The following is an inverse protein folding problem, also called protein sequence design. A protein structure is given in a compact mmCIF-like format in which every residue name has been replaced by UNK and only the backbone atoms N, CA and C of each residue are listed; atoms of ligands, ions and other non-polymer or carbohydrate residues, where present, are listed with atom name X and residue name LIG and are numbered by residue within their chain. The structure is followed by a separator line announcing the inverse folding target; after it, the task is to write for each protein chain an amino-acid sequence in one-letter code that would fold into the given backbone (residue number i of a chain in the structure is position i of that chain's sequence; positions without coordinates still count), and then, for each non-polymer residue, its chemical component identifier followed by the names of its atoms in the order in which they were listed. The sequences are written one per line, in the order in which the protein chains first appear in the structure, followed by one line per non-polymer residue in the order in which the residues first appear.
data_IF_405072201396
#
_entry.id   IF_405072201396
#
_cell.length_a   1.000
_cell.length_b   1.000
_cell.length_c   1.000
_cell.angle_alpha   90.00
_cell.angle_beta   90.00
_cell.angle_gamma   90.00
#
_symmetry.space_group_name_H-M   'P 1'
#
loop_
_entity.id
_entity.type
_entity.pdbx_description
1 polymer ?
#
# COMPACT_ATOMS: atom_id res chain seq x y z
N UNK A 1 -20.11 -9.05 20.14
CA UNK A 1 -20.04 -8.98 18.30
C UNK A 1 -18.42 -8.11 17.93
N UNK A 2 -17.77 -9.31 17.18
CA UNK A 2 -16.37 -8.64 17.12
C UNK A 2 -16.78 -7.55 15.97
N UNK A 3 -16.09 -6.56 16.06
CA UNK A 3 -16.09 -5.33 14.77
C UNK A 3 -15.53 -6.03 13.89
N UNK A 4 -16.99 -5.71 12.61
CA UNK A 4 -16.06 -6.02 11.08
C UNK A 4 -14.92 -5.22 10.96
N UNK A 5 -14.27 -6.39 10.37
CA UNK A 5 -12.55 -6.12 9.80
C UNK A 5 -12.28 -6.06 8.35
N UNK A 6 -11.91 -4.86 8.11
CA UNK A 6 -11.85 -4.46 7.12
C UNK A 6 -10.23 -5.00 6.11
N UNK A 7 -10.35 -5.95 5.22
CA UNK A 7 -9.42 -6.88 4.84
C UNK A 7 -8.88 -6.07 3.56
N UNK A 8 -7.86 -5.62 2.68
CA UNK A 8 -7.10 -5.17 1.95
C UNK A 8 -6.38 -6.55 1.35
N UNK A 9 -6.75 -6.43 0.24
CA UNK A 9 -5.65 -7.49 -1.08
C UNK A 9 -4.75 -6.15 -1.18
N UNK A 10 -3.90 -6.47 -1.57
CA UNK A 10 -2.28 -5.56 -1.84
C UNK A 10 -2.08 -6.46 -3.35
N UNK A 11 -2.09 -6.63 -4.29
CA UNK A 11 -2.34 -7.09 -5.11
C UNK A 11 -0.79 -7.62 -6.14
N UNK A 12 -0.17 -6.40 -6.37
CA UNK A 12 0.95 -7.02 -6.94
C UNK A 12 2.21 -6.02 -6.61
N UNK A 13 2.05 -4.72 -6.05
CA UNK A 13 3.12 -3.96 -5.50
C UNK A 13 4.25 -3.18 -6.14
N UNK A 14 5.70 -2.73 -6.20
CA UNK A 14 6.23 -2.49 -6.62
C UNK A 14 8.03 -3.53 -6.55
N UNK A 15 7.83 -3.81 -5.80
CA UNK A 15 8.69 -4.88 -5.53
C UNK A 15 9.38 -6.30 -6.95
N UNK A 16 10.28 -6.49 -6.59
CA UNK A 16 10.91 -7.92 -7.46
C UNK A 16 10.86 -8.95 -7.28
N UNK A 17 9.22 -9.03 -7.28
CA UNK A 17 8.57 -10.61 -6.73
C UNK A 17 8.04 -11.45 -7.92
N UNK A 18 8.81 -10.68 -8.84
CA UNK A 18 7.50 -11.65 -10.47
C UNK A 18 8.49 -13.06 -10.49
N UNK A 19 9.69 -12.39 -10.30
CA UNK A 19 10.70 -13.69 -10.35
C UNK A 19 10.95 -14.57 -9.98
N UNK A 20 10.28 -14.45 -8.20
CA UNK A 20 10.33 -15.45 -7.23
C UNK A 20 8.61 -15.66 -7.35
N UNK A 21 7.86 -15.53 -7.57
CA UNK A 21 6.62 -16.28 -7.63
C UNK A 21 5.56 -15.88 -8.88
N UNK A 22 5.44 -17.11 -9.69
CA UNK A 22 4.66 -16.44 -11.11
C UNK A 22 2.91 -15.86 -10.73
N UNK A 23 2.37 -16.32 -9.89
CA UNK A 23 1.18 -15.87 -9.51
C UNK A 23 1.31 -14.48 -9.17
N UNK A 24 2.31 -13.62 -9.20
CA UNK A 24 2.12 -12.06 -9.07
C UNK A 24 2.26 -11.63 -10.72
N UNK A 25 0.76 -11.11 -10.23
CA UNK A 25 -0.43 -10.39 -11.64
C UNK A 25 0.86 -9.12 -12.29
N UNK A 26 0.54 -9.06 -13.70
CA UNK A 26 1.85 -8.08 -14.17
C UNK A 26 0.80 -7.52 -15.33
N UNK A 27 -0.49 -7.85 -16.02
CA UNK A 27 -0.90 -7.44 -17.39
C UNK A 27 -2.07 -6.61 -16.13
N UNK A 28 -2.84 -5.97 -16.58
CA UNK A 28 -4.38 -5.15 -16.37
C UNK A 28 -5.58 -6.29 -15.99
N UNK A 29 -5.53 -7.17 -17.08
CA UNK A 29 -6.30 -8.06 -17.10
C UNK A 29 -6.21 -9.33 -15.89
N UNK A 30 -4.66 -9.44 -15.69
CA UNK A 30 -4.49 -10.15 -14.24
C UNK A 30 -4.47 -9.79 -13.06
N UNK A 31 -4.32 -8.31 -13.40
CA UNK A 31 -4.23 -7.49 -11.91
C UNK A 31 -5.96 -7.49 -11.12
N UNK A 32 -6.82 -7.19 -12.56
CA UNK A 32 -8.30 -7.18 -12.12
C UNK A 32 -8.73 -8.45 -12.20
N UNK A 33 -8.08 -9.21 -12.41
CA UNK A 33 -8.72 -10.57 -12.08
C UNK A 33 -8.07 -11.08 -10.87
N UNK A 34 -7.02 -10.87 -10.55
CA UNK A 34 -6.69 -10.98 -8.90
C UNK A 34 -7.51 -10.23 -8.14
N UNK A 35 -7.59 -8.96 -8.50
CA UNK A 35 -8.73 -8.45 -7.77
C UNK A 35 -9.75 -8.82 -6.97
N UNK A 36 -10.76 -9.36 -8.70
CA UNK A 36 -11.98 -10.00 -8.48
C UNK A 36 -12.00 -10.96 -7.50
N UNK A 37 -10.93 -11.80 -7.59
CA UNK A 37 -10.94 -13.57 -6.84
C UNK A 37 -10.94 -13.04 -5.74
N UNK A 38 -10.07 -11.82 -4.88
CA UNK A 38 -10.18 -11.27 -3.98
C UNK A 38 -11.40 -10.89 -3.38
N UNK A 39 -12.00 -10.10 -4.10
CA UNK A 39 -13.27 -9.80 -3.48
C UNK A 39 -14.30 -10.94 -3.68
N UNK A 40 -14.84 -11.64 -4.05
CA UNK A 40 -15.06 -13.09 -3.60
C UNK A 40 -14.75 -13.94 -2.99
N UNK A 41 -13.27 -14.16 -2.25
CA UNK A 41 -12.82 -14.60 -1.32
C UNK A 41 -13.40 -13.87 0.22
N UNK A 42 -13.21 -12.46 0.00
CA UNK A 42 -13.84 -11.72 1.21
C UNK A 42 -12.96 -10.63 1.34
N UNK A 43 -12.18 -9.73 0.42
CA UNK A 43 -11.54 -8.53 0.44
C UNK A 43 -13.08 -7.29 -0.01
N UNK A 44 -12.26 -6.37 0.85
CA UNK A 44 -13.03 -5.18 0.73
C UNK A 44 -12.59 -4.34 0.41
N UNK A 45 -11.17 -4.31 0.17
CA UNK A 45 -10.32 -3.03 -0.40
C UNK A 45 -9.23 -3.98 -1.42
N UNK A 46 -9.46 -3.70 -2.81
CA UNK A 46 -8.13 -3.86 -3.56
C UNK A 46 -6.69 -2.65 -3.54
N UNK A 47 -5.54 -2.85 -3.23
CA UNK A 47 -5.05 -1.90 -3.05
C UNK A 47 -4.51 -2.41 -4.77
N UNK A 48 -3.75 -1.40 -5.71
CA UNK A 48 -3.27 -1.67 -6.68
C UNK A 48 -2.15 -0.33 -7.12
N UNK A 49 -0.96 -1.59 -7.17
CA UNK A 49 -0.34 -0.94 -8.48
C UNK A 49 -0.38 -1.11 -9.69
N UNK A 50 0.42 -0.98 -10.88
CA UNK A 50 0.46 -1.24 -12.14
C UNK A 50 1.79 -1.50 -12.28
N UNK A 51 1.74 -2.94 -13.45
CA UNK A 51 3.47 -3.46 -14.13
C UNK A 51 3.51 -2.97 -16.07
N UNK A 52 4.49 -2.87 -15.92
CA UNK A 52 5.00 -2.63 -17.54
C UNK A 52 4.50 -4.07 -18.00
N UNK A 53 3.90 -4.52 -18.59
CA UNK A 53 3.43 -5.73 -19.25
C UNK A 53 4.60 -6.62 -20.23
N UNK A 54 5.27 -6.08 -20.86
CA UNK A 54 6.10 -6.26 -21.51
C UNK A 54 7.24 -6.83 -20.74
N UNK A 55 7.61 -5.94 -19.81
CA UNK A 55 9.02 -6.39 -19.03
C UNK A 55 8.45 -7.03 -17.21
N UNK A 56 7.65 -6.65 -16.65
CA UNK A 56 7.26 -7.09 -15.48
C UNK A 56 7.08 -5.86 -14.53
N UNK A 57 8.43 -4.68 -15.14
CA UNK A 57 8.84 -3.75 -14.00
C UNK A 57 7.45 -3.00 -13.34
N UNK A 58 7.91 -2.01 -12.28
CA UNK A 58 7.26 -1.48 -11.77
C UNK A 58 6.79 -0.15 -13.21
N UNK A 59 5.28 0.08 -13.11
CA UNK A 59 5.28 1.48 -13.98
C UNK A 59 4.05 2.24 -13.33
N UNK A 60 4.40 3.48 -13.84
CA UNK A 60 2.89 4.33 -13.28
C UNK A 60 2.77 4.76 -14.09
N UNK A 61 2.44 4.43 -15.00
CA UNK A 61 1.24 4.57 -16.32
C UNK A 61 -0.15 4.99 -16.25
N UNK A 62 -0.58 5.48 -16.33
CA UNK A 62 -2.18 6.06 -16.31
C UNK A 62 -2.92 5.41 -16.86
N UNK A 63 -2.54 4.83 -18.23
CA UNK A 63 -3.80 4.04 -18.93
C UNK A 63 -3.38 2.84 -18.22
N UNK A 64 -2.39 1.92 -18.18
CA UNK A 64 -2.62 0.80 -17.27
C UNK A 64 -3.55 0.76 -15.64
N UNK A 65 -3.31 1.89 -15.22
CA UNK A 65 -4.26 2.13 -14.30
C UNK A 65 -5.58 2.29 -14.74
N UNK A 66 -6.27 2.78 -15.72
CA UNK A 66 -7.14 2.81 -16.11
C UNK A 66 -7.83 1.52 -16.76
N UNK A 67 -7.24 1.19 -17.24
CA UNK A 67 -7.79 -0.27 -17.88
C UNK A 67 -7.49 -1.57 -16.95
N UNK A 68 -6.98 -1.62 -15.54
CA UNK A 68 -7.20 -2.30 -14.75
C UNK A 68 -8.55 -1.66 -13.67
N UNK A 69 -8.74 -0.31 -12.96
CA UNK A 69 -9.97 -0.44 -12.87
C UNK A 69 -11.06 -0.33 -13.39
N UNK A 70 -11.31 -0.24 -14.57
CA UNK A 70 -12.37 -0.41 -15.95
C UNK A 70 -12.83 -1.62 -15.70
N UNK A 71 -11.61 -2.83 -15.60
CA UNK A 71 -11.99 -3.98 -15.66
C UNK A 71 -12.56 -4.86 -14.39
N UNK A 72 -11.91 -3.67 -13.35
CA UNK A 72 -12.56 -4.13 -11.75
C UNK A 72 -14.23 -3.89 -11.80
N UNK A 73 -14.17 -2.60 -12.36
CA UNK A 73 -15.61 -1.94 -12.68
C UNK A 73 -16.83 -2.52 -12.98
N UNK A 74 -16.26 -3.87 -14.59
CA UNK A 74 -16.96 -3.82 -15.16
C UNK A 74 -17.32 -5.46 -14.60
N UNK A 75 -16.29 -6.42 -13.77
CA UNK A 75 -16.99 -7.19 -13.23
C UNK A 75 -18.30 -7.22 -12.19
N UNK A 76 -18.90 -5.68 -11.77
CA UNK A 76 -19.31 -5.51 -10.56
C UNK A 76 -19.58 -6.16 -9.31
N UNK A 77 -18.26 -6.42 -8.88
CA UNK A 77 -17.96 -6.84 -7.58
C UNK A 77 -18.05 -5.57 -6.38
N UNK A 78 -18.48 -6.02 -4.98
CA UNK A 78 -18.29 -4.98 -4.50
C UNK A 78 -17.22 -4.95 -3.65
N UNK A 79 -16.15 -4.43 -3.91
CA UNK A 79 -14.51 -3.87 -3.69
C UNK A 79 -14.33 -2.04 -3.97
N UNK A 80 -13.64 -1.50 -3.08
CA UNK A 80 -13.33 -0.42 -3.13
C UNK A 80 -11.92 -0.49 -3.64
N UNK A 81 -11.47 0.43 -4.44
CA UNK A 81 -10.00 0.57 -5.81
C UNK A 81 -9.27 1.53 -4.55
N UNK A 82 -8.33 1.09 -4.18
CA UNK A 82 -7.50 1.70 -3.31
C UNK A 82 -5.94 1.55 -4.17
N UNK A 83 -5.83 3.26 -4.89
CA UNK A 83 -4.74 3.37 -5.96
C UNK A 83 -3.85 3.85 -5.41
N UNK A 84 -2.05 3.29 -5.35
CA UNK A 84 -0.49 3.90 -4.72
C UNK A 84 -0.43 5.21 -5.34
N UNK A 85 -0.12 6.17 -4.56
CA UNK A 85 0.78 7.16 -5.03
C UNK A 85 1.92 6.94 -4.81
N UNK A 86 2.53 6.38 -4.58
CA UNK A 86 4.19 5.44 -3.99
C UNK A 86 5.00 5.61 -4.89
N UNK A 87 4.48 5.55 -6.63
CA UNK A 87 5.36 5.40 -8.04
C UNK A 87 6.10 6.38 -7.85
N UNK A 88 7.28 6.35 -8.45
CA UNK A 88 8.72 7.53 -8.37
C UNK A 88 9.00 8.03 -7.47
N UNK A 89 9.10 7.32 -6.24
CA UNK A 89 10.06 7.97 -4.94
C UNK A 89 11.17 7.29 -4.70
N UNK A 90 12.10 6.23 -5.59
CA UNK A 90 12.88 5.85 -5.46
C UNK A 90 14.59 6.31 -6.13
N UNK A 91 15.03 6.98 -4.85
CA UNK A 91 16.65 7.31 -5.34
C UNK A 91 17.59 6.26 -4.78
N UNK A 92 18.57 6.47 -5.67
CA UNK A 92 19.44 5.62 -5.50
C UNK A 92 21.18 6.26 -6.03
N UNK A 93 21.98 6.77 -4.60
CA UNK A 93 22.79 7.52 -5.20
C UNK A 93 23.70 7.09 -6.53
N UNK A 94 24.26 7.48 -7.06
CA UNK A 94 25.28 7.63 -7.75
C UNK A 94 26.77 7.14 -7.25
N UNK A 95 27.06 6.35 -7.56
CA UNK A 95 28.65 5.83 -6.50
C UNK A 95 29.70 7.50 -7.33
N UNK A 96 29.58 7.76 -8.26
CA UNK A 96 30.45 8.82 -8.56
C UNK A 96 30.20 10.26 -8.44
N UNK A 97 28.86 10.77 -8.95
CA UNK A 97 28.32 11.86 -8.65
C UNK A 97 27.36 11.72 -7.68
N UNK A 98 27.59 11.65 -6.54
CA UNK A 98 26.23 11.05 -5.25
C UNK A 98 25.39 12.48 -4.81
N UNK A 99 25.39 13.27 -5.30
CA UNK A 99 24.60 14.27 -5.54
C UNK A 99 23.14 14.11 -6.60
N UNK A 100 23.64 12.95 -7.19
CA UNK A 100 22.46 13.02 -8.63
C UNK A 100 22.31 11.19 -8.73
N UNK A 101 20.91 10.82 -9.28
CA UNK A 101 21.22 9.85 -9.26
C UNK A 101 21.55 8.66 -10.07
N UNK A 102 21.92 7.53 -9.49
CA UNK A 102 22.12 6.44 -10.31
C UNK A 102 21.38 5.63 -10.72
N UNK A 103 22.05 4.26 -11.55
CA UNK A 103 21.00 3.24 -12.01
C UNK A 103 19.94 2.57 -11.12
N UNK A 104 18.38 2.80 -11.87
CA UNK A 104 17.76 2.35 -10.64
C UNK A 104 16.60 3.54 -10.01
N UNK A 105 17.55 5.26 -9.85
CA UNK A 105 16.96 6.17 -9.44
C UNK A 105 15.46 6.27 -10.59
N UNK A 106 14.33 6.45 -9.80
CA UNK A 106 12.90 6.92 -10.39
C UNK A 106 12.53 7.94 -9.57
N UNK A 107 12.39 8.85 -9.74
CA UNK A 107 12.11 10.47 -9.02
C UNK A 107 10.88 11.04 -10.01
N UNK A 108 9.98 11.18 -9.32
CA UNK A 108 8.20 11.89 -10.09
C UNK A 108 8.28 12.80 -9.46
N UNK A 109 7.18 14.03 -9.69
CA UNK A 109 6.79 15.19 -9.30
C UNK A 109 5.72 14.48 -8.42
N UNK A 110 5.02 15.28 -6.99
CA UNK A 110 4.00 15.15 -6.63
C UNK A 110 2.59 15.09 -7.91
N UNK A 111 2.78 16.02 -8.58
CA UNK A 111 1.60 15.78 -10.04
C UNK A 111 1.92 14.89 -10.75
N UNK A 112 3.00 14.29 -11.12
CA UNK A 112 3.19 12.76 -11.91
C UNK A 112 2.38 11.42 -11.05
N UNK A 113 3.25 11.51 -10.11
CA UNK A 113 2.47 10.69 -8.98
C UNK A 113 0.95 10.90 -8.42
N UNK A 114 0.51 12.08 -8.38
CA UNK A 114 -0.80 11.95 -8.16
C UNK A 114 -1.97 12.07 -9.42
N UNK A 115 -1.62 11.78 -10.94
CA UNK A 115 -1.75 11.75 -12.28
C UNK A 115 -3.15 10.37 -12.04
N UNK A 116 -2.83 9.35 -12.06
CA UNK A 116 -3.68 8.24 -11.90
C UNK A 116 -4.73 8.57 -11.30
N UNK A 117 -4.44 9.27 -10.05
CA UNK A 117 -5.42 8.98 -8.77
C UNK A 117 -6.60 10.32 -9.21
N UNK A 118 -6.10 11.62 -9.88
CA UNK A 118 -6.82 12.35 -10.26
C UNK A 118 -7.15 12.03 -11.92
N UNK A 119 -6.82 11.31 -12.60
CA UNK A 119 -7.73 10.99 -13.44
C UNK A 119 -9.06 9.79 -13.16
N UNK A 120 -8.87 8.75 -12.29
CA UNK A 120 -9.53 7.71 -12.32
C UNK A 120 -10.45 8.43 -10.99
N UNK A 121 -9.88 9.39 -10.23
CA UNK A 121 -11.05 9.62 -8.71
C UNK A 121 -11.44 7.99 -7.93
N UNK A 122 -10.27 7.02 -7.77
CA UNK A 122 -10.98 6.18 -6.59
C UNK A 122 -11.32 6.28 -5.64
N UNK A 123 -11.56 5.64 -4.90
CA UNK A 123 -12.61 5.39 -3.53
C UNK A 123 -11.02 5.98 -2.51
N UNK A 124 -10.42 5.51 -2.45
CA UNK A 124 -8.82 5.60 -2.03
C UNK A 124 -7.29 5.87 -2.94
N UNK A 125 -6.67 6.30 -1.95
CA UNK A 125 -5.37 6.13 -2.24
C UNK A 125 -4.59 6.26 -1.29
N UNK A 126 -2.97 5.73 -1.47
CA UNK A 126 -2.42 6.01 -0.91
C UNK A 126 -1.32 7.37 -0.45
N UNK A 127 -1.10 7.78 0.82
CA UNK A 127 0.31 8.82 1.26
C UNK A 127 1.24 7.90 1.85
N UNK A 128 2.24 7.82 1.42
CA UNK A 128 3.44 7.21 1.94
C UNK A 128 3.90 8.79 2.86
N UNK A 129 4.04 8.58 4.71
CA UNK A 129 3.87 9.90 5.20
C UNK A 129 5.27 9.82 5.44
N UNK A 130 6.23 9.99 5.25
CA UNK A 130 8.10 10.22 5.32
C UNK A 130 8.71 9.43 4.39
N UNK A 131 10.11 10.03 4.09
CA UNK A 131 10.94 9.31 3.30
C UNK A 131 11.45 7.62 4.49
N UNK A 132 12.00 7.02 3.75
CA UNK A 132 12.16 5.77 4.39
C UNK A 132 13.35 4.85 3.64
N UNK A 133 14.53 4.06 4.38
CA UNK A 133 15.23 3.17 3.66
C UNK A 133 14.71 2.00 2.78
N UNK A 134 14.17 2.07 1.65
CA UNK A 134 14.11 0.35 0.58
C UNK A 134 15.62 -0.50 0.00
N UNK A 135 16.04 -1.30 1.09
CA UNK A 135 16.98 -1.89 0.97
C UNK A 135 18.49 -0.34 0.41
N UNK A 136 19.22 -0.20 -0.89
CA UNK A 136 19.99 0.14 -1.10
C UNK A 136 18.92 1.29 -1.42
N UNK A 137 18.11 1.67 -1.96
CA UNK A 137 17.59 2.97 -2.61
C UNK A 137 16.94 3.65 -0.81
N UNK A 138 16.54 4.88 -1.43
CA UNK A 138 15.68 5.76 0.09
C UNK A 138 14.62 6.35 -1.50
N UNK A 139 13.24 5.58 -0.75
CA UNK A 139 12.34 6.11 -1.15
C UNK A 139 11.84 7.20 -0.54
N UNK A 140 11.64 8.60 -1.31
CA UNK A 140 11.67 10.26 -0.76
C UNK A 140 10.54 10.60 -1.42
N UNK A 141 9.96 11.02 0.24
CA UNK A 141 8.84 11.74 0.17
C UNK A 141 9.19 12.81 0.88
N UNK A 142 9.69 14.23 0.40
CA UNK A 142 10.04 15.37 0.96
C UNK A 142 8.50 15.79 1.69
N UNK A 143 8.63 16.68 2.54
CA UNK A 143 7.54 17.55 3.43
C UNK A 143 6.54 18.02 2.23
N UNK A 144 7.32 18.73 2.00
CA UNK A 144 6.64 19.78 1.17
C UNK A 144 5.89 19.16 -0.10
N UNK A 145 6.17 18.17 -0.79
CA UNK A 145 5.85 17.20 -1.63
C UNK A 145 4.35 16.29 -1.27
N UNK A 146 4.51 16.05 0.25
CA UNK A 146 3.70 15.01 0.91
C UNK A 146 2.31 15.91 0.96
N UNK A 147 2.77 17.00 1.42
CA UNK A 147 1.42 18.46 1.55
C UNK A 147 1.06 18.35 0.38
N UNK A 148 1.68 18.67 -0.69
CA UNK A 148 1.11 19.26 -2.23
C UNK A 148 -0.07 17.91 -2.59
N UNK A 149 0.56 16.60 -2.59
CA UNK A 149 0.20 15.41 -2.37
C UNK A 149 -1.19 15.47 -1.89
N UNK A 150 -0.95 15.89 -0.92
CA UNK A 150 -2.31 15.64 0.47
C UNK A 150 -3.37 16.23 -0.09
N UNK A 151 -2.92 17.63 -0.57
CA UNK A 151 -4.03 19.02 -0.59
C UNK A 151 -4.63 18.60 -2.25
N UNK A 152 -3.22 17.94 -3.29
CA UNK A 152 -4.21 17.14 -4.54
C UNK A 152 -5.39 16.16 -4.23
N UNK A 153 -5.20 14.92 -3.14
CA UNK A 153 -5.56 14.36 -3.12
C UNK A 153 -7.25 14.71 -2.36
N UNK A 154 -7.14 15.50 -1.35
CA UNK A 154 -8.22 16.45 -0.41
C UNK A 154 -9.31 17.08 -1.70
N UNK A 155 -8.43 18.23 -2.92
CA UNK A 155 -9.55 18.83 -3.51
C UNK A 155 -9.90 17.60 -4.25
N UNK A 156 -9.32 16.20 -4.81
CA UNK A 156 -9.76 15.55 -5.83
C UNK A 156 -11.10 14.66 -5.30
N UNK A 157 -11.18 15.05 -3.79
CA UNK A 157 -12.21 14.16 -2.62
C UNK A 157 -11.44 12.97 -2.92
N UNK A 158 -10.86 12.36 -2.54
CA UNK A 158 -9.89 10.67 -2.68
C UNK A 158 -9.93 10.82 -1.14
N UNK A 159 -10.49 9.26 -0.55
CA UNK A 159 -9.79 9.12 0.65
C UNK A 159 -8.41 8.36 0.52
N UNK A 160 -7.41 9.83 1.55
CA UNK A 160 -6.36 8.77 1.74
C UNK A 160 -5.70 7.82 2.78
N UNK A 161 -5.01 6.86 2.11
CA UNK A 161 -4.59 6.20 3.91
C UNK A 161 -3.26 6.22 3.58
N UNK A 162 -2.94 6.18 4.76
CA UNK A 162 -1.70 7.06 5.26
C UNK A 162 -0.78 6.02 5.67
N UNK A 163 0.42 5.39 4.72
CA UNK A 163 1.42 4.98 4.94
C UNK A 163 2.14 4.72 6.02
N UNK A 164 2.70 4.84 6.83
CA UNK A 164 3.54 4.94 8.04
C UNK A 164 4.66 3.76 8.44
N UNK A 165 5.72 4.24 7.97
CA UNK A 165 6.83 2.99 7.92
C UNK A 165 7.71 3.30 9.28
N UNK A 166 7.63 4.05 9.95
CA UNK A 166 8.32 4.60 11.27
C UNK A 166 7.44 5.57 12.13
N UNK A 167 7.56 5.90 13.61
CA UNK A 167 7.16 6.99 14.25
C UNK A 167 7.40 8.04 13.97
N UNK A 168 7.85 8.46 13.65
CA UNK A 168 8.27 9.61 12.67
C UNK A 168 7.46 10.07 11.74
N UNK A 169 6.62 8.95 10.79
CA UNK A 169 5.66 9.43 9.67
C UNK A 169 4.35 9.25 10.68
N UNK A 170 4.06 8.96 11.06
CA UNK A 170 2.86 8.97 12.09
C UNK A 170 2.42 10.23 12.60
N UNK A 171 3.92 10.72 13.19
CA UNK A 171 4.11 12.13 13.77
C UNK A 171 4.10 13.11 12.49
N UNK A 172 4.14 13.09 11.43
CA UNK A 172 4.06 14.13 10.33
C UNK A 172 2.42 13.87 9.64
N UNK A 173 1.88 12.77 9.79
CA UNK A 173 0.30 12.27 9.21
C UNK A 173 -0.10 13.01 9.91
N UNK A 174 -0.30 13.36 11.77
CA UNK A 174 -0.91 13.94 12.50
C UNK A 174 -0.78 15.22 12.46
N UNK A 175 0.71 15.89 11.94
CA UNK A 175 0.96 17.37 12.08
C UNK A 175 -0.58 17.47 10.16
N UNK A 176 0.02 16.97 9.28
CA UNK A 176 -1.10 17.07 8.30
C UNK A 176 -2.13 17.47 8.31
N UNK A 177 -3.21 16.46 9.57
CA UNK A 177 -4.73 16.66 9.82
C UNK A 177 -4.44 17.83 10.76
N UNK A 178 -3.43 18.46 11.67
CA UNK A 178 -3.74 19.46 11.93
C UNK A 178 -4.54 20.84 10.90
N UNK A 179 -2.80 20.55 9.96
CA UNK A 179 -3.13 21.61 9.35
C UNK A 179 -4.42 21.86 8.02
N UNK A 180 -5.31 20.79 8.47
CA UNK A 180 -6.33 20.27 7.60
C UNK A 180 -6.49 19.97 5.83
N UNK A 181 -5.13 19.38 5.89
CA UNK A 181 -5.29 18.35 4.84
C UNK A 181 -5.74 17.17 4.62
N UNK A 182 -6.48 16.60 5.71
CA UNK A 182 -6.68 15.05 5.69
C UNK A 182 -7.85 15.71 6.25
N UNK A 183 -8.85 15.29 5.37
CA UNK A 183 -10.50 15.01 5.59
C UNK A 183 -10.90 14.08 6.41
N UNK A 184 -12.40 14.63 7.21
CA UNK A 184 -12.98 13.82 7.86
C UNK A 184 -12.06 12.24 8.81
N UNK A 185 -12.22 11.26 9.07
CA UNK A 185 -11.77 10.11 9.94
C UNK A 185 -10.17 10.08 9.34
N UNK A 186 -9.69 9.63 9.77
CA UNK A 186 -7.99 9.60 9.59
C UNK A 186 -8.13 7.96 9.11
N UNK A 187 -7.51 7.55 8.32
CA UNK A 187 -7.17 6.41 8.26
C UNK A 187 -5.54 6.43 7.74
N UNK A 188 -5.08 5.78 8.82
CA UNK A 188 -3.87 5.33 8.95
C UNK A 188 -3.43 3.52 8.41
N UNK A 189 -2.36 3.27 7.90
CA UNK A 189 -1.87 1.92 7.94
C UNK A 189 -0.17 2.03 8.08
N UNK A 190 0.04 0.68 9.68
CA UNK A 190 1.29 0.97 9.68
C UNK A 190 1.70 -0.35 9.20
N UNK A 191 3.20 0.24 8.68
CA UNK A 191 3.84 -0.91 7.40
C UNK A 191 4.82 -1.46 8.11
N UNK A 192 4.98 -3.02 8.51
CA UNK A 192 5.80 -3.26 9.41
C UNK A 192 6.68 -4.15 9.39
N UNK A 193 7.99 -4.03 9.48
CA UNK A 193 9.25 -5.16 9.40
C UNK A 193 9.59 -4.83 7.74
N UNK A 194 9.61 -3.86 7.58
CA UNK A 194 10.34 -2.95 6.07
C UNK A 194 12.46 -3.01 6.96
N UNK A 195 13.02 -3.51 6.39
CA UNK A 195 14.35 -3.25 6.89
C UNK A 195 14.52 -1.52 7.62
N UNK A 196 14.85 -1.56 9.00
CA UNK A 196 14.64 -0.29 9.44
C UNK A 196 14.00 0.90 9.79
N UNK A 197 12.48 0.46 9.35
CA UNK A 197 11.95 1.17 9.39
C UNK A 197 11.03 0.13 11.01
N UNK A 198 9.50 0.49 11.18
CA UNK A 198 9.52 0.37 12.33
C UNK A 198 9.05 -1.48 12.47
N UNK A 199 9.86 -2.20 13.75
CA UNK A 199 9.36 -3.51 13.95
C UNK A 199 8.26 -3.98 13.78
N UNK A 200 7.91 -5.59 13.22
CA UNK A 200 6.82 -6.00 13.10
C UNK A 200 6.97 -6.80 15.02
N UNK A 201 6.27 -6.17 15.56
CA UNK A 201 5.90 -6.76 17.12
C UNK A 201 4.71 -6.37 18.09
N UNK A 202 4.22 -6.69 18.78
CA UNK A 202 2.81 -6.50 19.76
C UNK A 202 3.39 -5.21 20.20
N UNK A 203 4.82 -4.52 20.69
CA UNK A 203 5.03 -3.60 21.90
C UNK A 203 4.85 -2.08 20.78
N UNK A 204 5.37 -2.41 19.33
CA UNK A 204 5.39 -1.53 18.02
C UNK A 204 4.07 -1.27 17.88
N UNK A 205 3.27 -2.65 17.29
CA UNK A 205 1.84 -2.07 17.00
C UNK A 205 0.93 -1.57 18.04
N UNK A 206 1.44 -1.74 19.54
CA UNK A 206 0.33 -0.93 20.48
C UNK A 206 1.09 0.52 20.80
N UNK A 207 2.45 0.82 20.69
CA UNK A 207 2.95 2.39 20.41
C UNK A 207 2.45 2.83 19.52
N UNK A 208 2.50 2.77 18.09
CA UNK A 208 2.04 3.31 17.11
C UNK A 208 0.74 3.70 17.40
N UNK A 209 -0.68 2.46 17.65
CA UNK A 209 -1.85 2.52 17.65
C UNK A 209 -1.94 4.13 18.70
N UNK A 210 -1.13 3.91 20.10
CA UNK A 210 -1.55 4.94 20.78
C UNK A 210 -1.03 6.47 20.73
N UNK A 211 -0.41 6.58 19.23
CA UNK A 211 -0.22 7.99 19.23
C UNK A 211 -0.89 8.20 18.11
N UNK A 212 -1.92 7.88 17.42
CA UNK A 212 -2.99 7.91 16.27
C UNK A 212 -4.30 9.26 16.96
N UNK A 213 -4.64 9.97 16.60
CA UNK A 213 -5.97 10.32 17.07
C UNK A 213 -7.24 9.49 17.30
N UNK A 214 -8.07 9.44 18.24
CA UNK A 214 -9.17 8.59 19.01
C UNK A 214 -10.09 8.45 17.76
N UNK A 215 -10.12 9.33 16.75
CA UNK A 215 -11.56 9.07 16.10
C UNK A 215 -10.82 8.32 14.41
N UNK A 216 -9.53 8.01 14.63
CA UNK A 216 -8.75 7.32 13.42
C UNK A 216 -9.22 6.16 13.28
N UNK A 217 -8.90 5.54 11.96
CA UNK A 217 -9.65 4.43 11.75
C UNK A 217 -7.74 3.96 11.18
N UNK A 218 -7.56 2.47 11.34
CA UNK A 218 -5.75 1.99 11.22
C UNK A 218 -6.25 0.52 11.08
N UNK A 219 -5.11 0.49 9.66
CA UNK A 219 -4.70 -1.18 9.91
C UNK A 219 -3.25 -1.41 9.66
N UNK A 220 -2.69 -2.58 9.93
CA UNK A 220 -1.42 -2.70 9.85
C UNK A 220 -0.97 -3.92 8.89
N UNK A 221 0.01 -3.86 8.26
CA UNK A 221 0.20 -5.56 7.58
C UNK A 221 2.29 -5.93 7.99
N UNK A 222 2.51 -7.03 7.86
CA UNK A 222 3.76 -7.37 8.15
C UNK A 222 4.46 -7.72 6.73
N UNK A 223 5.63 -7.84 6.40
CA UNK A 223 6.25 -8.22 5.03
C UNK A 223 6.78 -9.90 5.33
N UNK A 224 6.28 -10.83 4.22
CA UNK A 224 7.25 -11.95 4.24
C UNK A 224 6.28 -12.68 5.08
N UNK A 225 7.44 -13.38 5.61
CA UNK A 225 7.03 -14.58 6.76
C UNK A 225 5.75 -14.09 7.99
N UNK A 226 6.00 -12.90 8.30
CA UNK A 226 5.06 -11.94 9.47
C UNK A 226 3.64 -11.54 9.08
N UNK A 227 3.16 -11.54 7.80
CA UNK A 227 2.28 -11.31 6.82
C UNK A 227 0.55 -11.84 8.05
N UNK A 228 0.67 -13.15 7.65
CA UNK A 228 -0.14 -13.08 8.59
C UNK A 228 -0.13 -13.83 9.79
N UNK A 229 0.81 -13.88 10.75
CA UNK A 229 0.78 -13.26 12.39
C UNK A 229 0.33 -12.45 12.44
N UNK A 230 0.66 -10.98 11.72
CA UNK A 230 0.26 -9.68 11.87
C UNK A 230 -1.04 -9.87 12.07
N UNK A 231 -1.84 -10.04 10.68
CA UNK A 231 -3.20 -10.17 10.98
C UNK A 231 -4.44 -10.79 12.25
N UNK A 232 -3.34 -11.64 12.90
CA UNK A 232 -3.71 -12.44 14.45
C UNK A 232 -3.33 -10.66 15.30
N UNK A 233 -2.75 -10.43 15.11
CA UNK A 233 -2.01 -9.31 16.09
C UNK A 233 -2.72 -8.06 15.90
N UNK A 234 -3.43 -7.97 14.71
CA UNK A 234 -3.80 -6.77 14.40
C UNK A 234 -5.27 -6.42 14.56
N UNK A 235 -6.08 -7.47 14.33
CA UNK A 235 -7.48 -7.75 14.68
C UNK A 235 -7.95 -7.63 16.26
N UNK A 236 -7.10 -8.48 17.03
CA UNK A 236 -7.36 -8.59 18.40
C UNK A 236 -7.02 -7.27 19.45
N UNK A 237 -6.32 -5.91 18.46
CA UNK A 237 -6.49 -5.17 18.74
C UNK A 237 -7.05 -3.60 18.18
N UNK A 238 -8.16 -4.55 17.22
CA UNK A 238 -9.52 -3.68 16.79
C UNK A 238 -8.99 -3.23 15.41
N UNK A 239 -7.84 -3.57 15.09
CA UNK A 239 -7.26 -2.78 13.58
C UNK A 239 -7.51 -3.55 12.62
N UNK A 240 -7.73 -2.92 11.34
CA UNK A 240 -7.93 -3.47 9.96
C UNK A 240 -6.86 -4.07 9.14
N UNK A 241 -6.65 -4.89 9.05
CA UNK A 241 -5.66 -6.23 8.35
C UNK A 241 -5.29 -5.66 6.49
N UNK A 242 -3.87 -5.95 6.37
CA UNK A 242 -3.20 -6.18 4.30
C UNK A 242 -3.27 -7.60 4.42
N UNK A 243 -2.98 -8.22 3.37
CA UNK A 243 -2.54 -9.49 3.36
C UNK A 243 -1.99 -9.09 1.73
N UNK A 244 -1.47 -9.73 0.51
CA UNK A 244 -1.43 -9.82 -0.45
C UNK A 244 0.13 -10.51 -0.79
N UNK A 245 0.06 -10.44 -2.59
CA UNK A 245 1.46 -10.56 -3.31
C UNK A 245 2.58 -9.54 -3.13
N UNK A 246 1.97 -8.33 -2.81
CA UNK A 246 2.75 -7.04 -2.77
C UNK A 246 3.66 -7.08 -1.65
N UNK A 247 3.30 -7.85 -0.74
CA UNK A 247 3.80 -8.12 0.76
C UNK A 247 4.08 -9.30 1.38
N UNK A 248 3.47 -10.18 0.31
CA UNK A 248 4.45 -11.79 0.67
C UNK A 248 3.80 -12.67 -0.28
N UNK A 249 5.02 -13.43 -0.84
CA UNK A 249 4.83 -14.01 -1.89
C UNK A 249 4.73 -15.89 -1.16
N UNK A 250 4.52 -16.23 0.03
CA UNK A 250 4.33 -17.77 0.43
C UNK A 250 2.88 -17.41 1.15
N UNK A 251 2.35 -18.45 1.09
CA UNK A 251 1.25 -19.11 2.21
C UNK A 251 1.76 -20.13 3.04
N UNK A 252 2.91 -20.54 2.68
CA UNK A 252 3.58 -21.03 3.65
C UNK A 252 5.23 -21.55 3.31
N UNK A 253 5.87 -21.96 4.16
CA UNK A 253 7.15 -22.63 3.90
C UNK A 253 7.14 -23.23 2.71
N UNK A 254 8.01 -23.17 1.69
CA UNK A 254 7.96 -23.91 0.30
C UNK A 254 6.80 -23.50 -0.64
N UNK A 255 5.52 -22.86 -0.35
CA UNK A 255 4.19 -23.45 -0.77
C UNK A 255 4.09 -21.54 -1.07
N UNK A 256 4.35 -21.26 -2.79
CA UNK A 256 4.12 -19.45 -3.22
C UNK A 256 2.70 -19.44 -2.99
N UNK A 257 2.25 -18.12 -3.08
CA UNK A 257 0.86 -17.92 -2.88
C UNK A 257 0.26 -17.92 -4.14
N UNK A 258 -1.54 -17.38 -3.93
CA UNK A 258 -1.73 -16.43 -4.77
C UNK A 258 -2.39 -15.40 -4.16
N UNK A 259 -3.09 -14.42 -4.48
CA UNK A 259 -3.89 -13.11 -3.82
C UNK A 259 -5.07 -14.03 -2.84
N UNK A 260 -5.33 -14.79 -3.48
CA UNK A 260 -6.95 -14.98 -3.43
C UNK A 260 -6.46 -16.25 -2.11
N UNK A 261 -5.69 -16.96 -2.20
CA UNK A 261 -5.19 -17.73 -1.14
C UNK A 261 -4.89 -17.08 0.20
N UNK A 262 -4.34 -15.53 -0.35
CA UNK A 262 -3.89 -15.06 1.29
C UNK A 262 -5.42 -14.46 2.08
N UNK A 263 -5.95 -13.97 1.12
CA UNK A 263 -7.26 -13.77 1.57
C UNK A 263 -8.22 -14.56 2.23
N UNK A 264 -8.19 -15.84 2.08
CA UNK A 264 -9.13 -17.17 2.60
C UNK A 264 -8.44 -17.34 3.98
N UNK A 265 -7.12 -16.96 3.80
CA UNK A 265 -6.02 -17.70 5.21
C UNK A 265 -6.21 -16.75 5.97
N UNK A 266 -6.05 -15.08 5.27
CA UNK A 266 -6.60 -14.25 6.49
C UNK A 266 -7.81 -14.16 7.44
N UNK A 267 -8.72 -14.41 6.09
CA UNK A 267 -10.86 -14.91 6.89
C UNK A 267 -10.41 -16.26 7.61
N UNK A 268 -9.66 -17.26 7.46
CA UNK A 268 -9.75 -18.05 8.27
C UNK A 268 -8.98 -18.07 9.58
N UNK A 269 -8.16 -17.18 9.86
CA UNK A 269 -7.66 -16.33 11.23
C UNK A 269 -8.37 -15.12 12.13
N UNK A 270 -9.09 -14.75 11.11
CA UNK A 270 -10.29 -13.73 11.60
C UNK A 270 -11.69 -14.31 12.16
N UNK A 271 -12.26 -15.59 11.90
CA UNK A 271 -12.90 -16.52 11.94
C UNK A 271 -13.04 -16.54 13.78
#
# INVERSE_FOLDING_TARGET
MMQKVVLTAAITGAGDTIQKNENVPVTPQELADSAIKCARAGATVAHIHVRDPETGGVSHDPELYAETVRLIREADEDIVINVTSGGGGDFIPSLEHPETGGEGTWIQTPEERFKPIGDLLPEMCTLDCGSVNMGDAIYLSPASWLRKQAQMVKDAGVKPELECFDTGHVSFAKQMIEEGLIDGDPMFQFCLGIPWGAENDPETIEYLKSRIPENAHWSAFGIGKMQLPTVREVAQRGGNVRVGLEDNIYLRKGVKATNEALVEEAKRILA
#
